data_IF_430561562669
#
_entry.id   IF_430561562669
#
_cell.length_a   1.000
_cell.length_b   1.000
_cell.length_c   1.000
_cell.angle_alpha   90.00
_cell.angle_beta   90.00
_cell.angle_gamma   90.00
#
_symmetry.space_group_name_H-M   'P 1'
#
loop_
_entity.id
_entity.type
_entity.pdbx_description
1 polymer ?
#
# COMPACT_ATOMS: atom_id res chain seq x y z
N UNK A 1 -12.06 10.71 -0.44
CA UNK A 1 -10.93 11.51 0.21
C UNK A 1 -10.37 12.89 -0.56
N UNK A 2 -10.06 13.02 -1.85
CA UNK A 2 -9.69 14.07 -2.23
C UNK A 2 -10.83 14.70 -2.83
N UNK A 3 -10.45 16.05 -3.17
CA UNK A 3 -11.56 16.85 -3.69
C UNK A 3 -11.80 16.94 -5.06
N UNK A 4 -13.01 17.57 -5.96
CA UNK A 4 -13.00 17.87 -7.18
C UNK A 4 -11.74 18.72 -8.33
N UNK A 5 -10.65 18.67 -7.53
CA UNK A 5 -9.96 19.77 -7.57
C UNK A 5 -8.38 19.48 -7.24
N UNK A 6 -7.90 18.11 -7.36
CA UNK A 6 -6.67 18.33 -6.70
C UNK A 6 -5.00 18.33 -7.91
N UNK A 7 -4.26 18.82 -7.97
CA UNK A 7 -3.12 18.38 -8.58
C UNK A 7 -2.28 17.49 -8.42
N UNK A 8 -2.06 16.61 -9.30
CA UNK A 8 -1.90 15.10 -9.69
C UNK A 8 -0.68 15.30 -10.70
N UNK A 9 0.11 14.43 -10.48
CA UNK A 9 1.15 13.67 -11.55
C UNK A 9 0.57 12.83 -11.80
N UNK A 10 0.66 12.44 -12.97
CA UNK A 10 0.12 10.90 -13.82
C UNK A 10 1.19 10.70 -14.58
N UNK A 11 1.45 9.70 -14.51
CA UNK A 11 2.44 8.36 -15.83
C UNK A 11 1.66 7.19 -16.12
N UNK A 12 1.47 7.07 -16.95
CA UNK A 12 1.00 5.27 -17.21
C UNK A 12 2.97 4.96 -17.68
N UNK A 13 2.95 3.77 -17.34
CA UNK A 13 4.32 3.15 -17.17
C UNK A 13 3.74 1.77 -18.30
N UNK A 14 4.61 1.89 -19.12
CA UNK A 14 4.14 0.77 -20.47
C UNK A 14 4.83 -0.71 -19.37
N UNK A 15 5.75 -0.69 -19.38
CA UNK A 15 6.93 -1.47 -18.29
C UNK A 15 6.20 -2.38 -17.50
N UNK A 16 5.95 -1.60 -16.79
CA UNK A 16 5.37 -2.29 -15.35
C UNK A 16 3.73 -2.43 -15.74
N UNK A 17 3.01 -2.08 -16.79
CA UNK A 17 1.77 -2.23 -17.07
C UNK A 17 0.96 -1.14 -16.27
N UNK A 18 1.46 -0.46 -15.40
CA UNK A 18 0.38 0.36 -14.43
C UNK A 18 0.46 1.85 -14.64
N UNK A 19 -0.33 1.91 -14.28
CA UNK A 19 -0.57 4.21 -13.91
C UNK A 19 0.03 4.48 -12.29
N UNK A 20 0.74 5.15 -12.64
CA UNK A 20 1.91 6.04 -11.44
C UNK A 20 0.88 7.33 -10.86
N UNK A 21 0.84 7.79 -9.96
CA UNK A 21 0.22 8.59 -9.09
C UNK A 21 1.34 9.24 -8.50
N UNK A 22 1.57 10.96 -7.99
CA UNK A 22 2.19 11.95 -6.98
C UNK A 22 1.19 12.30 -6.83
N UNK A 23 1.05 12.32 -5.74
CA UNK A 23 0.83 13.31 -4.14
C UNK A 23 1.58 14.16 -3.68
N UNK A 24 1.41 14.98 -3.76
CA UNK A 24 2.30 15.97 -2.99
C UNK A 24 1.51 16.09 -1.99
N UNK A 25 2.67 16.27 -0.79
CA UNK A 25 2.23 16.61 0.73
C UNK A 25 2.78 18.05 1.07
N UNK A 26 2.79 18.01 2.48
CA UNK A 26 3.12 19.45 2.86
C UNK A 26 4.65 18.89 3.26
N UNK A 27 5.61 19.70 3.68
CA UNK A 27 6.75 19.75 4.34
C UNK A 27 7.74 19.32 3.09
N UNK A 28 7.46 19.02 1.81
CA UNK A 28 8.76 18.63 0.78
C UNK A 28 8.68 16.55 0.56
N UNK A 29 7.26 16.33 1.15
CA UNK A 29 6.89 14.47 0.93
C UNK A 29 5.96 14.47 -0.07
N UNK A 30 5.85 13.87 -0.67
CA UNK A 30 5.06 12.79 -1.10
C UNK A 30 4.83 11.75 -1.76
N UNK A 31 3.73 10.60 -1.30
CA UNK A 31 2.65 9.98 -1.60
C UNK A 31 3.03 9.36 -3.45
N UNK A 32 4.00 8.44 -3.46
CA UNK A 32 3.69 7.79 -5.17
C UNK A 32 3.13 6.61 -4.79
N UNK A 33 1.73 6.75 -5.55
CA UNK A 33 1.16 5.04 -5.77
C UNK A 33 1.37 4.58 -7.24
N UNK A 34 1.63 3.12 -7.15
CA UNK A 34 1.50 2.92 -8.37
C UNK A 34 0.37 1.67 -8.27
N UNK A 35 -0.60 1.77 -9.39
CA UNK A 35 -1.62 0.80 -9.62
C UNK A 35 -1.20 0.31 -10.60
N UNK A 36 -1.80 -1.11 -11.09
CA UNK A 36 -1.82 -2.21 -12.22
C UNK A 36 -2.89 -1.29 -13.48
N UNK A 37 -2.66 -1.26 -14.27
CA UNK A 37 -3.57 -1.07 -15.45
C UNK A 37 -4.65 -1.84 -15.04
N UNK A 38 -4.17 -3.28 -15.36
CA UNK A 38 -5.87 -4.43 -15.26
C UNK A 38 -5.63 -4.94 -13.56
N UNK A 39 -6.43 -5.52 -13.48
CA UNK A 39 -7.03 -6.00 -11.87
C UNK A 39 -6.61 -7.23 -11.49
N UNK A 40 -5.95 -7.99 -12.73
CA UNK A 40 -4.90 -9.15 -12.30
C UNK A 40 -4.01 -9.37 -12.59
N UNK A 41 -3.40 -7.97 -12.49
CA UNK A 41 -1.49 -8.28 -12.29
C UNK A 41 -1.26 -9.02 -11.04
N UNK A 42 -0.13 -9.39 -11.40
CA UNK A 42 0.78 -10.06 -10.07
C UNK A 42 2.17 -8.83 -9.93
N UNK A 43 1.34 -8.85 -8.68
CA UNK A 43 2.32 -7.60 -7.49
C UNK A 43 3.60 -7.74 -7.24
N UNK A 44 3.79 -9.29 -7.24
CA UNK A 44 5.04 -9.30 -6.84
C UNK A 44 5.78 -9.45 -8.50
N UNK A 45 5.85 -9.45 -9.83
CA UNK A 45 6.19 -8.74 -10.77
C UNK A 45 6.34 -7.27 -10.72
N UNK A 46 5.42 -6.95 -10.39
CA UNK A 46 5.69 -5.35 -10.79
C UNK A 46 6.62 -5.09 -9.36
N UNK A 47 6.44 -5.51 -8.55
CA UNK A 47 7.54 -5.11 -7.19
C UNK A 47 8.75 -5.39 -7.51
N UNK A 48 9.39 -6.82 -8.11
CA UNK A 48 10.44 -7.30 -8.29
C UNK A 48 10.95 -5.51 -9.92
N UNK A 49 9.89 -5.63 -10.55
CA UNK A 49 11.03 -4.10 -11.19
C UNK A 49 11.27 -2.77 -11.02
N UNK A 50 10.15 -2.32 -9.99
CA UNK A 50 9.82 -1.27 -9.26
C UNK A 50 11.46 -0.02 -9.10
N UNK A 51 11.23 0.52 -9.55
CA UNK A 51 12.21 1.64 -9.67
C UNK A 51 11.41 2.95 -9.29
N UNK A 52 11.41 3.41 -7.63
CA UNK A 52 10.78 4.60 -7.48
C UNK A 52 11.28 6.14 -8.24
N UNK A 53 12.63 6.03 -7.58
CA UNK A 53 13.73 6.69 -8.65
C UNK A 53 13.54 6.99 -9.60
N UNK A 54 13.17 6.22 -10.64
CA UNK A 54 13.00 6.39 -11.97
C UNK A 54 11.84 6.85 -11.93
N UNK A 55 10.62 5.92 -11.24
CA UNK A 55 9.00 6.36 -12.19
C UNK A 55 9.31 8.17 -11.45
N UNK A 56 9.48 8.32 -10.13
CA UNK A 56 9.15 9.85 -9.48
C UNK A 56 10.00 11.19 -11.18
N UNK A 57 11.70 10.54 -11.76
CA UNK A 57 11.83 11.06 -12.51
C UNK A 57 11.23 11.27 -13.61
N UNK A 58 10.32 10.60 -14.16
CA UNK A 58 9.45 10.83 -14.99
C UNK A 58 8.41 11.46 -15.07
N UNK A 59 7.55 11.73 -13.48
CA UNK A 59 6.51 11.80 -13.59
C UNK A 59 6.60 13.67 -14.48
N UNK A 60 5.41 13.95 -14.86
CA UNK A 60 5.01 15.04 -15.47
C UNK A 60 4.88 15.96 -14.59
N UNK A 61 4.50 17.37 -15.67
CA UNK A 61 3.71 18.15 -14.42
C UNK A 61 2.14 17.74 -14.06
N UNK A 62 1.65 18.20 -12.67
CA UNK A 62 0.51 18.06 -12.29
C UNK A 62 -0.46 18.54 -13.19
N UNK A 63 -1.80 17.81 -13.29
CA UNK A 63 -2.58 18.53 -13.90
C UNK A 63 -3.94 18.20 -12.95
N UNK A 64 -4.59 19.30 -13.04
CA UNK A 64 -6.05 18.71 -12.09
C UNK A 64 -7.42 18.04 -12.35
N UNK A 65 -7.33 17.01 -11.55
CA UNK A 65 -8.34 16.10 -11.74
C UNK A 65 -9.01 16.14 -10.26
N UNK A 66 -9.43 14.82 -10.59
CA UNK A 66 -10.90 14.28 -9.28
C UNK A 66 -10.14 13.07 -8.87
N UNK A 67 -9.67 12.68 -7.59
CA UNK A 67 -9.29 11.97 -6.91
C UNK A 67 -10.01 11.13 -6.35
N UNK A 68 -9.96 9.72 -6.19
CA UNK A 68 -10.54 8.92 -5.33
C UNK A 68 -9.17 7.89 -4.61
N UNK A 69 -8.89 8.38 -3.53
CA UNK A 69 -7.68 7.46 -2.63
C UNK A 69 -8.25 6.94 -1.38
N UNK A 70 -8.18 5.75 -0.84
CA UNK A 70 -8.70 5.13 0.21
C UNK A 70 -7.75 5.73 1.57
N UNK A 71 -8.57 5.76 2.26
CA UNK A 71 -8.21 5.99 4.07
C UNK A 71 -7.70 4.33 4.23
N UNK A 72 -6.04 4.28 4.57
CA UNK A 72 -6.16 3.11 5.31
C UNK A 72 -5.11 3.28 6.80
N UNK A 73 -4.53 2.20 7.49
CA UNK A 73 -3.47 2.05 8.31
C UNK A 73 -3.15 1.24 8.45
N UNK A 74 -1.78 0.63 8.32
CA UNK A 74 -0.65 -0.37 7.95
C UNK A 74 -0.14 -0.49 9.18
N UNK A 75 0.32 -1.66 9.87
CA UNK A 75 0.84 -1.84 10.82
C UNK A 75 1.75 -3.19 10.20
N UNK A 76 3.13 -3.25 10.29
CA UNK A 76 3.69 -3.92 9.77
C UNK A 76 5.30 -4.44 10.30
N UNK A 77 5.46 -5.93 10.91
CA UNK A 77 6.59 -6.29 11.97
C UNK A 77 7.14 -7.26 11.21
N UNK A 78 8.79 -7.32 11.41
CA UNK A 78 9.26 -8.39 10.45
C UNK A 78 10.74 -8.35 11.00
N UNK A 79 11.37 -9.75 11.48
CA UNK A 79 12.61 -10.12 11.79
C UNK A 79 13.47 -10.11 10.59
N UNK A 80 14.38 -9.16 11.11
CA UNK A 80 15.40 -8.74 9.24
C UNK A 80 16.34 -9.51 10.04
N UNK A 81 16.86 -10.23 10.39
CA UNK A 81 18.00 -11.79 10.67
C UNK A 81 18.67 -12.36 8.84
N UNK A 82 17.29 -12.47 8.44
CA UNK A 82 17.58 -13.27 7.53
C UNK A 82 17.61 -12.46 5.87
N UNK A 83 17.53 -11.16 6.03
CA UNK A 83 17.22 -10.26 4.82
C UNK A 83 18.56 -9.58 5.03
N UNK A 84 19.12 -9.14 6.10
CA UNK A 84 20.59 -8.37 6.07
C UNK A 84 21.75 -9.39 6.02
N UNK A 85 21.39 -10.94 6.53
CA UNK A 85 22.53 -12.10 5.88
C UNK A 85 22.31 -12.20 4.37
N UNK A 86 21.63 -11.98 3.85
CA UNK A 86 21.20 -12.37 2.18
C UNK A 86 21.73 -11.08 1.56
N UNK A 87 21.35 -9.79 2.15
CA UNK A 87 22.44 -8.35 1.96
C UNK A 87 23.80 -8.42 2.12
N UNK A 88 24.56 -9.54 2.71
CA UNK A 88 25.92 -9.54 3.08
C UNK A 88 26.58 -9.36 4.47
N UNK A 89 25.24 -9.02 5.18
CA UNK A 89 25.55 -8.38 6.68
C UNK A 89 25.58 -9.44 7.95
N UNK A 90 25.64 -10.98 7.04
CA UNK A 90 25.72 -11.97 8.04
C UNK A 90 26.81 -12.01 8.91
N UNK A 91 27.87 -11.75 9.04
CA UNK A 91 28.96 -11.15 10.11
C UNK A 91 28.54 -10.38 11.30
N UNK A 92 27.07 -9.60 11.21
CA UNK A 92 26.56 -9.16 12.26
C UNK A 92 26.43 -10.35 13.27
N UNK A 93 25.74 -10.81 13.02
CA UNK A 93 25.03 -12.22 13.40
C UNK A 93 25.60 -13.70 14.03
N UNK A 94 27.20 -13.17 13.28
CA UNK A 94 28.04 -14.71 13.42
C UNK A 94 28.97 -14.26 14.06
N UNK A 95 29.61 -12.99 14.09
CA UNK A 95 31.18 -12.77 13.91
C UNK A 95 31.43 -11.20 14.42
N UNK A 96 30.42 -10.44 14.96
CA UNK A 96 29.89 -9.21 15.27
C UNK A 96 31.61 -8.60 15.90
N UNK A 97 32.38 -7.30 15.68
CA UNK A 97 32.59 -5.86 16.68
C UNK A 97 32.47 -5.30 16.91
N UNK A 98 31.96 -6.10 18.51
CA UNK A 98 30.91 -5.02 19.57
C UNK A 98 31.20 -4.16 20.39
N UNK A 99 33.20 -4.57 20.05
CA UNK A 99 33.76 -3.74 21.52
C UNK A 99 34.20 -2.68 21.76
N UNK A 100 33.27 -1.83 21.02
CA UNK A 100 32.83 -0.18 21.33
C UNK A 100 31.22 -0.33 22.14
N UNK A 101 30.78 -1.43 22.12
CA UNK A 101 29.42 -1.44 23.06
C UNK A 101 29.90 -2.10 24.35
N UNK A 102 30.92 -3.46 24.42
CA UNK A 102 31.02 -3.82 25.80
C UNK A 102 32.17 -4.41 25.45
N UNK A 103 32.74 -5.24 27.05
CA UNK A 103 34.00 -6.06 27.15
C UNK A 103 33.17 -7.23 27.06
N UNK A 104 34.20 -8.01 25.93
CA UNK A 104 33.20 -9.69 25.89
C UNK A 104 32.59 -9.98 24.63
N UNK A 105 32.37 -11.09 24.57
CA UNK A 105 31.95 -11.78 23.13
C UNK A 105 30.60 -11.30 23.47
N UNK A 106 29.64 -10.32 22.47
CA UNK A 106 28.84 -10.01 21.97
C UNK A 106 28.33 -10.62 20.75
N UNK A 107 26.79 -11.36 20.97
CA UNK A 107 26.49 -11.45 19.33
C UNK A 107 24.62 -10.92 19.37
N UNK A 108 24.42 -10.25 18.25
CA UNK A 108 23.50 -9.81 17.96
C UNK A 108 22.36 -11.07 17.25
N UNK A 109 21.30 -10.94 18.55
CA UNK A 109 20.57 -12.70 18.15
C UNK A 109 19.37 -12.29 17.26
N UNK A 110 18.91 -11.03 17.36
CA UNK A 110 17.53 -10.75 16.62
C UNK A 110 17.76 -9.00 16.09
N UNK A 111 17.23 -8.52 14.85
CA UNK A 111 16.79 -7.49 14.20
C UNK A 111 15.48 -7.33 13.88
N UNK A 112 14.69 -6.57 15.20
CA UNK A 112 13.38 -6.42 14.64
C UNK A 112 12.96 -5.13 14.09
N UNK A 113 12.38 -5.11 12.94
CA UNK A 113 11.47 -3.41 12.78
C UNK A 113 10.14 -3.79 12.09
N UNK A 114 9.72 -2.52 13.31
CA UNK A 114 8.13 -2.06 13.08
C UNK A 114 7.80 -1.14 12.43
N UNK A 115 7.13 -0.90 11.70
CA UNK A 115 6.65 0.79 10.94
C UNK A 115 4.37 0.56 11.09
N UNK A 116 4.39 1.54 11.15
CA UNK A 116 3.00 2.20 11.47
C UNK A 116 3.00 3.56 10.44
N UNK A 117 1.74 3.20 9.39
CA UNK A 117 1.94 4.06 8.59
C UNK A 117 0.26 4.24 8.12
N UNK A 118 -0.33 5.49 8.80
CA UNK A 118 -1.81 6.04 8.80
C UNK A 118 -2.26 6.84 7.66
N UNK A 119 -2.85 7.16 6.43
CA UNK A 119 -3.64 7.59 5.59
C UNK A 119 -5.14 8.39 5.69
N UNK A 120 -4.60 9.16 5.89
CA UNK A 120 -6.55 9.79 6.42
C UNK A 120 -6.82 11.51 5.72
N UNK A 121 -7.22 12.01 6.10
CA UNK A 121 -8.37 13.26 5.59
C UNK A 121 -7.57 14.37 6.02
N UNK A 122 -7.14 14.00 7.19
CA UNK A 122 -5.98 15.36 8.34
C UNK A 122 -5.04 15.78 7.59
N UNK A 123 -4.34 15.27 6.83
CA UNK A 123 -3.24 15.38 5.90
C UNK A 123 -2.95 15.88 5.00
N UNK A 124 -3.99 15.88 4.00
CA UNK A 124 -4.41 16.48 2.95
C UNK A 124 -5.08 17.72 2.77
N UNK A 125 -5.33 18.91 2.94
CA UNK A 125 -5.86 20.18 2.72
C UNK A 125 -7.43 19.80 2.01
N UNK A 126 -7.83 18.92 2.65
CA UNK A 126 -9.55 19.03 2.57
C UNK A 126 -10.68 20.20 2.71
N UNK A 127 -10.17 21.46 1.97
CA UNK A 127 -10.91 22.41 1.29
C UNK A 127 -12.25 21.85 0.78
N UNK A 128 -12.83 21.30 1.84
CA UNK A 128 -14.63 21.10 1.68
C UNK A 128 -14.97 22.22 1.31
N UNK A 129 -14.68 22.89 0.01
CA UNK A 129 -15.71 23.89 -0.70
C UNK A 129 -16.68 22.95 -1.57
N UNK A 130 -18.23 22.35 -0.71
CA UNK A 130 -18.89 22.14 -1.39
C UNK A 130 -19.57 22.62 -2.16
N UNK A 131 -18.86 23.05 -3.60
CA UNK A 131 -19.71 23.91 -4.89
C UNK A 131 -20.24 22.27 -5.77
N UNK A 132 -21.29 22.39 -6.06
CA UNK A 132 -21.77 21.76 -6.63
C UNK A 132 -21.63 22.71 -8.26
N UNK A 133 -20.38 22.59 -8.75
CA UNK A 133 -20.40 23.23 -10.10
C UNK A 133 -20.74 22.11 -11.20
N UNK A 134 -21.68 22.47 -11.98
CA UNK A 134 -21.72 21.03 -12.90
C UNK A 134 -20.79 22.16 -14.47
N UNK A 135 -19.52 21.57 -13.93
CA UNK A 135 -18.44 21.66 -15.07
C UNK A 135 -18.11 20.55 -15.50
N UNK A 136 -17.52 20.85 -16.94
CA UNK A 136 -17.33 19.47 -17.78
C UNK A 136 -16.81 18.40 -16.84
N UNK A 137 -17.01 17.53 -17.00
CA UNK A 137 -15.90 16.15 -15.96
C UNK A 137 -14.98 16.15 -16.07
N UNK A 138 -14.26 16.51 -15.11
CA UNK A 138 -12.81 16.26 -14.56
C UNK A 138 -12.08 15.17 -14.61
N UNK A 139 -11.14 14.53 -15.50
CA UNK A 139 -10.56 13.29 -15.17
C UNK A 139 -10.91 12.71 -13.73
N UNK A 140 -10.94 11.51 -13.21
CA UNK A 140 -11.07 10.96 -12.14
C UNK A 140 -9.89 9.86 -11.91
N UNK A 141 -9.19 10.07 -11.31
CA UNK A 141 -7.61 9.31 -10.57
C UNK A 141 -8.42 8.10 -9.60
N UNK A 142 -8.74 7.08 -9.68
CA UNK A 142 -9.48 6.21 -8.57
C UNK A 142 -8.84 5.05 -8.21
N UNK A 143 -8.16 5.05 -7.02
CA UNK A 143 -6.99 4.01 -6.16
C UNK A 143 -8.01 3.06 -5.88
N UNK A 144 -8.95 1.80 -6.30
CA UNK A 144 -9.90 1.01 -5.85
C UNK A 144 -9.74 -0.68 -6.32
N UNK A 145 -8.34 -0.94 -6.33
CA UNK A 145 -7.24 -2.06 -6.33
C UNK A 145 -6.72 -1.91 -5.55
N UNK A 146 -5.76 -3.42 -5.26
CA UNK A 146 -4.33 -3.34 -5.13
C UNK A 146 -3.16 -2.96 -5.91
N UNK A 147 -2.52 -1.91 -5.23
CA UNK A 147 -1.48 -1.10 -5.39
C UNK A 147 0.01 -0.86 -4.50
N UNK A 148 1.27 -0.77 -5.28
CA UNK A 148 2.01 -0.40 -4.91
C UNK A 148 2.14 1.36 -3.73
N UNK A 149 2.70 1.77 -2.57
CA UNK A 149 2.89 2.88 -2.71
C UNK A 149 4.71 2.81 -1.86
N UNK A 150 5.22 4.16 -2.41
CA UNK A 150 5.97 5.01 -1.63
C UNK A 150 6.01 6.15 -0.87
N UNK A 151 6.34 6.48 -0.26
CA UNK A 151 6.25 7.53 0.74
C UNK A 151 7.48 8.33 0.48
N UNK A 152 7.72 9.75 -0.36
CA UNK A 152 9.16 9.91 -0.98
C UNK A 152 9.72 11.08 0.00
N UNK A 153 11.10 11.61 0.56
CA UNK A 153 11.47 12.79 0.50
C UNK A 153 11.65 13.44 -1.01
N UNK A 154 11.03 14.82 -1.25
CA UNK A 154 10.91 15.25 -2.48
C UNK A 154 12.41 16.00 -2.91
N UNK A 155 13.40 15.97 -2.00
CA UNK A 155 13.88 16.64 -2.12
C UNK A 155 15.03 15.53 -2.49
N UNK A 156 15.59 15.13 -2.33
CA UNK A 156 16.60 13.66 -1.86
C UNK A 156 15.79 12.54 -3.09
N UNK A 157 14.99 12.96 -3.25
CA UNK A 157 14.20 11.34 -4.05
C UNK A 157 14.40 9.71 -3.26
N UNK A 158 14.11 10.06 -2.13
CA UNK A 158 14.77 8.71 -1.49
C UNK A 158 13.06 8.11 -0.78
N UNK A 159 13.16 7.00 -0.75
CA UNK A 159 11.51 6.34 -0.42
C UNK A 159 12.10 6.22 1.08
N UNK A 160 10.96 7.12 1.69
CA UNK A 160 11.35 6.80 3.48
C UNK A 160 10.21 5.38 3.70
N UNK A 161 9.29 5.22 3.21
CA UNK A 161 8.70 4.21 3.18
C UNK A 161 8.19 3.49 1.98
N UNK A 162 7.90 2.23 1.84
CA UNK A 162 7.59 1.35 0.80
C UNK A 162 6.33 0.33 1.53
N UNK A 163 5.57 0.07 0.72
CA UNK A 163 4.75 -0.76 1.11
C UNK A 163 3.47 -1.44 -0.34
N UNK A 164 3.00 -2.20 -0.11
CA UNK A 164 1.73 -2.60 -0.81
C UNK A 164 0.15 -2.96 -0.16
N UNK A 165 -0.54 -1.84 -0.55
CA UNK A 165 -2.34 -2.14 -0.23
C UNK A 165 -2.56 -3.31 -1.15
N UNK A 166 -2.97 -4.08 -0.09
CA UNK A 166 -4.00 -5.94 -0.90
C UNK A 166 -5.58 -5.72 -1.30
N UNK A 167 -5.74 -4.63 -0.32
CA UNK A 167 -7.28 -5.09 -0.52
C UNK A 167 -7.62 -3.12 -0.13
N UNK A 168 -7.60 -1.94 -0.85
CA UNK A 168 -7.86 -1.23 -0.36
C UNK A 168 -9.15 -0.75 0.19
N UNK A 169 -10.23 -1.29 0.20
CA UNK A 169 -11.60 -1.29 0.27
C UNK A 169 -11.89 -2.69 1.20
N UNK A 170 -11.43 -2.41 2.49
CA UNK A 170 -11.54 -4.16 3.56
C UNK A 170 -13.09 -4.37 3.56
N UNK A 171 -13.77 -3.54 3.78
CA UNK A 171 -15.67 -3.52 4.13
C UNK A 171 -16.32 -4.06 2.78
N UNK A 172 -15.71 -3.86 1.11
CA UNK A 172 -16.41 -4.56 0.07
C UNK A 172 -16.06 -5.91 -0.07
N UNK A 173 -17.50 -6.80 -0.24
CA UNK A 173 -17.59 -7.78 -0.38
C UNK A 173 -16.19 -8.16 -1.28
N UNK A 174 -15.78 -9.16 -1.12
CA UNK A 174 -14.44 -10.09 -1.62
C UNK A 174 -15.53 -10.89 -2.76
N UNK A 175 -15.32 -10.43 -3.82
CA UNK A 175 -15.55 -10.99 -5.29
C UNK A 175 -15.42 -12.00 -5.55
N UNK A 176 -14.79 -13.18 -5.11
CA UNK A 176 -14.08 -14.27 -5.64
C UNK A 176 -14.78 -14.68 -7.73
N UNK A 177 -13.90 -13.83 -8.28
CA UNK A 177 -14.45 -13.95 -9.69
C UNK A 177 -13.78 -15.72 -10.09
N UNK A 178 -14.53 -16.62 -10.06
CA UNK A 178 -14.47 -17.85 -10.06
C UNK A 178 -13.77 -18.51 -10.80
N UNK A 179 -12.28 -18.94 -10.37
CA UNK A 179 -11.73 -20.09 -11.47
C UNK A 179 -12.63 -21.06 -11.47
N UNK A 180 -13.02 -21.55 -12.83
CA UNK A 180 -13.58 -23.19 -13.33
C UNK A 180 -13.10 -24.21 -12.22
N UNK A 181 -13.59 -24.66 -12.15
CA UNK A 181 -13.56 -26.42 -11.54
C UNK A 181 -13.20 -27.03 -10.21
N UNK A 182 -14.21 -27.49 -9.43
CA UNK A 182 -14.61 -28.84 -9.34
C UNK A 182 -16.39 -28.88 -8.39
N UNK A 183 -16.92 -29.68 -8.37
CA UNK A 183 -18.00 -30.10 -7.57
C UNK A 183 -17.90 -30.56 -5.87
N UNK A 184 -17.79 -29.31 -4.93
CA UNK A 184 -17.92 -29.97 -3.62
C UNK A 184 -19.34 -29.83 -3.16
N UNK A 185 -20.52 -30.61 -3.08
CA UNK A 185 -22.00 -30.85 -2.48
C UNK A 185 -21.73 -29.86 -0.93
N UNK A 186 -22.84 -28.43 -1.16
CA UNK A 186 -23.42 -27.82 -0.10
C UNK A 186 -23.73 -29.24 0.89
N UNK A 187 -23.41 -28.97 2.35
CA UNK A 187 -24.22 -29.62 3.23
C UNK A 187 -25.19 -29.42 3.83
N UNK A 188 -27.13 -30.18 3.45
CA UNK A 188 -28.10 -30.17 3.71
C UNK A 188 -28.40 -29.39 4.91
N UNK A 189 -29.33 -28.09 5.22
CA UNK A 189 -29.58 -27.72 6.34
C UNK A 189 -30.64 -28.34 6.89
N UNK A 190 -30.65 -29.45 7.37
CA UNK A 190 -31.93 -30.35 8.05
C UNK A 190 -32.42 -29.59 9.78
N UNK A 191 -33.52 -28.90 9.42
CA UNK A 191 -34.31 -28.31 10.34
C UNK A 191 -34.38 -29.06 11.59
N UNK A 192 -33.87 -28.70 13.04
CA UNK A 192 -34.27 -29.04 14.10
C UNK A 192 -34.29 -27.80 15.37
N UNK A 193 -35.93 -28.06 14.95
CA UNK A 193 -37.09 -27.41 15.96
C UNK A 193 -36.55 -27.97 16.98
N UNK A 194 -36.26 -27.61 18.26
CA UNK A 194 -36.35 -27.61 19.44
C UNK A 194 -37.27 -27.32 20.47
N UNK A 195 -38.13 -27.26 21.33
CA UNK A 195 -38.85 -26.42 21.90
C UNK A 195 -38.05 -26.49 23.29
N UNK A 196 -38.40 -25.24 24.14
CA UNK A 196 -37.87 -25.52 25.98
C UNK A 196 -39.25 -25.10 26.16
N UNK A 197 -39.39 -25.91 26.61
CA UNK A 197 -40.35 -25.78 27.70
C UNK A 197 -39.82 -25.44 29.78
N UNK A 198 -39.79 -24.35 29.80
CA UNK A 198 -39.73 -24.19 31.71
C UNK A 198 -40.42 -24.83 32.20
N UNK A 199 -39.62 -24.99 33.38
CA UNK A 199 -40.53 -26.18 34.71
C UNK A 199 -40.88 -24.77 35.69
N UNK A 200 -41.69 -25.22 36.52
CA UNK A 200 -42.75 -24.52 37.37
C UNK A 200 -41.62 -24.13 38.41
#
# INVERSE_FOLDING_TARGET
MLGPKYPLSLLIDVDLDAMVALFPFKQGMSLLVVMPSSGQVNMSAIGAKLNTTDLYARLGRPKTMQVKLPKFTLEYGSELKEALTSMGLGELFSRPNLAKIADGSLLVSSVQHKSSMELNEEGAEATAATSVTLSRSNPTFSVNQPFFFALMDDKTQTPLFLGVVRNPNPAAPVIQIGGSGNNDKLPDKTNGHSVNQLPK
#
